data_IF_598011735927
#
_entry.id   IF_598011735927
#
_cell.length_a   1.000
_cell.length_b   1.000
_cell.length_c   1.000
_cell.angle_alpha   90.00
_cell.angle_beta   90.00
_cell.angle_gamma   90.00
#
_symmetry.space_group_name_H-M   'P 1'
#
loop_
_entity.id
_entity.type
_entity.pdbx_description
1 polymer ?
#
# COMPACT_ATOMS: atom_id res chain seq x y z
N UNK A 1 -4.95 14.95 -0.48
CA UNK A 1 -6.04 15.03 0.34
C UNK A 1 -6.05 14.61 1.60
N UNK A 2 -6.48 15.72 2.48
CA UNK A 2 -5.81 16.33 3.70
C UNK A 2 -7.43 15.85 4.20
N UNK A 3 -8.43 16.69 3.79
CA UNK A 3 -9.49 17.04 4.82
C UNK A 3 -10.76 16.04 4.24
N UNK A 4 -11.49 16.46 5.32
CA UNK A 4 -12.78 15.75 5.13
C UNK A 4 -13.83 15.85 3.84
N UNK A 5 -13.77 17.32 3.29
CA UNK A 5 -14.39 17.89 2.17
C UNK A 5 -14.35 17.19 1.26
N UNK A 6 -12.64 17.50 1.04
CA UNK A 6 -11.64 16.42 -0.34
C UNK A 6 -12.27 15.19 -0.61
N UNK A 7 -12.12 14.42 0.69
CA UNK A 7 -12.18 13.22 0.54
C UNK A 7 -13.66 12.68 0.40
N UNK A 8 -14.97 13.50 0.62
CA UNK A 8 -16.14 13.06 0.55
C UNK A 8 -16.61 13.36 -1.00
N UNK A 9 -15.80 14.72 -1.76
CA UNK A 9 -16.07 14.97 -2.71
C UNK A 9 -15.56 13.89 -3.91
N UNK A 10 -14.32 13.26 -3.82
CA UNK A 10 -13.72 11.96 -4.32
C UNK A 10 -14.88 10.50 -4.10
N UNK A 11 -15.18 10.43 -3.02
CA UNK A 11 -15.78 9.13 -3.29
C UNK A 11 -17.02 9.40 -4.06
N UNK A 12 -17.79 10.91 -3.66
CA UNK A 12 -18.89 11.07 -4.04
C UNK A 12 -18.96 11.12 -5.83
N UNK A 13 -17.91 11.50 -6.03
CA UNK A 13 -17.22 11.24 -7.66
C UNK A 13 -17.06 10.24 -8.27
N UNK A 14 -16.60 9.33 -7.51
CA UNK A 14 -16.27 8.09 -7.67
C UNK A 14 -17.45 6.72 -7.82
N UNK A 15 -18.61 7.13 -6.97
CA UNK A 15 -19.74 6.51 -7.08
C UNK A 15 -20.41 7.10 -8.24
N UNK A 16 -20.09 7.60 -8.73
CA UNK A 16 -20.76 8.53 -9.24
C UNK A 16 -20.59 8.10 -11.18
N UNK A 17 -19.47 7.09 -11.01
CA UNK A 17 -18.44 6.87 -12.16
C UNK A 17 -17.40 7.85 -12.95
N UNK A 18 -17.20 8.51 -11.97
CA UNK A 18 -16.23 9.54 -12.59
C UNK A 18 -14.39 8.69 -11.91
N UNK A 19 -13.42 8.76 -12.83
CA UNK A 19 -12.10 8.10 -12.73
C UNK A 19 -11.14 8.96 -11.86
N UNK A 20 -11.43 8.61 -10.43
CA UNK A 20 -10.55 9.59 -9.41
C UNK A 20 -9.61 9.12 -8.83
N UNK A 21 -8.16 9.58 -9.33
CA UNK A 21 -7.09 10.09 -8.52
C UNK A 21 -6.60 10.70 -7.25
N UNK A 22 -6.34 10.48 -6.05
CA UNK A 22 -5.59 11.06 -4.83
C UNK A 22 -4.47 10.42 -4.48
N UNK A 23 -4.42 11.62 -3.89
CA UNK A 23 -2.77 11.60 -3.39
C UNK A 23 -3.38 11.50 -1.66
N UNK A 24 -2.38 10.42 -0.73
CA UNK A 24 -2.54 10.37 0.77
C UNK A 24 -0.89 10.54 0.89
N UNK A 25 -0.73 10.65 2.49
CA UNK A 25 0.74 10.77 2.67
C UNK A 25 0.63 9.49 3.76
N UNK A 26 0.50 8.09 3.33
CA UNK A 26 0.49 7.38 3.83
C UNK A 26 1.93 6.06 3.29
N UNK A 27 1.98 5.30 4.33
CA UNK A 27 3.19 4.13 4.00
C UNK A 27 2.82 2.99 3.72
N UNK A 28 1.66 2.35 4.14
CA UNK A 28 0.86 0.97 3.43
C UNK A 28 -0.54 1.53 2.57
N UNK A 29 -0.87 0.23 2.03
CA UNK A 29 -2.64 0.44 1.74
C UNK A 29 -3.32 0.31 2.56
N UNK A 30 -3.30 -0.67 3.91
CA UNK A 30 -3.86 -0.60 5.10
C UNK A 30 -4.35 0.77 5.90
N UNK A 31 -2.90 1.26 5.69
CA UNK A 31 -2.76 3.17 6.55
C UNK A 31 -3.63 3.66 5.60
N UNK A 32 -3.27 3.74 4.25
CA UNK A 32 -4.36 4.71 3.40
C UNK A 32 -6.14 4.39 3.52
N UNK A 33 -6.21 3.35 3.27
CA UNK A 33 -7.93 3.03 4.04
C UNK A 33 -8.08 3.80 5.01
N UNK A 34 -7.73 3.28 6.28
CA UNK A 34 -7.91 4.08 7.87
C UNK A 34 -7.82 5.04 7.86
N UNK A 35 -6.66 6.16 6.88
CA UNK A 35 -6.51 7.50 7.06
C UNK A 35 -7.84 7.94 6.30
N UNK A 36 -8.59 7.40 5.10
CA UNK A 36 -9.47 8.19 4.33
C UNK A 36 -10.56 7.33 5.53
N UNK A 37 -11.07 6.85 6.43
CA UNK A 37 -11.97 6.69 6.93
C UNK A 37 -11.84 7.56 8.10
N UNK A 38 -10.91 7.83 9.14
CA UNK A 38 -10.64 8.30 10.42
C UNK A 38 -10.93 10.00 10.38
N UNK A 39 -10.93 10.65 9.02
CA UNK A 39 -11.50 11.76 8.94
C UNK A 39 -12.69 12.09 8.94
N UNK A 40 -13.85 11.02 8.86
CA UNK A 40 -14.92 11.24 8.74
C UNK A 40 -15.44 11.14 10.13
N UNK A 41 -16.28 11.51 10.83
CA UNK A 41 -16.90 11.14 12.56
C UNK A 41 -17.95 9.62 12.40
N UNK A 42 -17.20 9.14 13.50
CA UNK A 42 -17.80 7.60 13.95
C UNK A 42 -18.99 7.43 13.60
N UNK A 43 -20.13 8.19 13.89
CA UNK A 43 -21.40 7.73 13.28
C UNK A 43 -21.58 7.72 11.94
N UNK A 44 -20.46 8.11 10.63
CA UNK A 44 -20.27 7.70 9.19
C UNK A 44 -19.71 6.91 9.26
N UNK A 45 -18.58 6.27 9.64
CA UNK A 45 -17.29 5.42 9.26
C UNK A 45 -18.01 3.82 8.44
N UNK A 46 -19.09 3.92 9.09
CA UNK A 46 -19.38 2.45 8.63
C UNK A 46 -19.90 2.53 7.05
N UNK A 47 -20.36 3.88 6.89
CA UNK A 47 -21.04 4.26 5.09
C UNK A 47 -20.08 4.71 4.44
N UNK A 48 -19.00 4.81 4.93
CA UNK A 48 -18.03 5.46 4.63
C UNK A 48 -16.60 4.19 3.69
N UNK A 49 -16.67 3.07 4.76
CA UNK A 49 -16.22 2.15 4.42
C UNK A 49 -16.63 1.40 3.61
N UNK A 50 -18.88 0.99 3.39
CA UNK A 50 -19.06 0.70 2.78
C UNK A 50 -18.97 1.48 0.76
N UNK A 51 -18.70 2.81 0.83
CA UNK A 51 -18.81 3.79 -0.58
C UNK A 51 -17.09 3.41 -0.69
N UNK A 52 -16.37 3.11 0.14
CA UNK A 52 -14.98 2.75 -0.20
C UNK A 52 -14.61 1.49 -1.11
N UNK A 53 -15.34 0.49 -0.19
CA UNK A 53 -15.30 -0.66 -0.69
C UNK A 53 -15.84 -0.95 -1.89
N UNK A 54 -16.92 -0.08 -2.57
CA UNK A 54 -17.31 -0.52 -3.71
C UNK A 54 -16.39 0.25 -4.83
N UNK A 55 -15.89 1.50 -4.48
CA UNK A 55 -14.94 2.54 -5.28
C UNK A 55 -14.15 2.11 -5.64
N UNK A 56 -13.44 1.99 -4.42
CA UNK A 56 -12.00 2.09 -4.39
C UNK A 56 -11.41 0.78 -5.64
N UNK A 57 -10.68 1.16 -6.52
CA UNK A 57 -9.82 -0.08 -7.48
C UNK A 57 -8.52 -0.41 -6.97
N UNK A 58 -7.61 0.70 -6.28
CA UNK A 58 -6.22 0.38 -6.13
C UNK A 58 -5.80 1.53 -5.38
N UNK A 59 -4.59 1.45 -4.53
CA UNK A 59 -3.59 1.45 -3.65
C UNK A 59 -2.42 1.66 -3.74
N UNK A 60 -1.50 2.41 -4.48
CA UNK A 60 -0.62 2.36 -4.85
C UNK A 60 0.48 3.29 -3.56
N UNK A 61 1.54 2.82 -2.77
CA UNK A 61 2.13 2.97 -1.54
C UNK A 61 3.77 3.29 -2.79
N UNK A 62 4.31 3.87 -1.88
CA UNK A 62 5.62 4.25 -2.37
C UNK A 62 7.04 4.49 -1.67
N UNK A 63 8.01 4.09 -1.64
CA UNK A 63 9.37 4.54 -1.11
C UNK A 63 10.49 4.57 -1.72
N UNK A 64 11.35 5.65 -1.67
CA UNK A 64 12.23 5.75 -2.44
C UNK A 64 13.10 5.24 -1.42
N UNK A 65 14.62 4.89 -2.21
CA UNK A 65 15.72 4.02 -1.81
C UNK A 65 17.10 4.69 -2.81
N UNK A 66 17.86 4.52 -2.35
CA UNK A 66 19.38 5.08 -2.66
C UNK A 66 19.63 4.23 -3.48
N UNK A 67 19.67 4.44 -4.99
CA UNK A 67 20.02 3.32 -5.89
C UNK A 67 21.71 2.99 -5.39
N UNK A 68 21.87 1.36 -5.70
CA UNK A 68 22.88 0.80 -5.70
C UNK A 68 23.54 0.38 -7.03
N UNK A 69 25.07 1.63 -7.38
CA UNK A 69 26.06 1.11 -8.17
C UNK A 69 26.75 0.04 -8.74
N UNK A 70 26.78 -0.47 -10.10
CA UNK A 70 27.88 -1.35 -9.96
C UNK A 70 29.37 -1.07 -9.29
N UNK A 71 29.65 -0.65 -8.70
CA UNK A 71 31.24 0.52 -8.44
C UNK A 71 30.56 0.11 -6.52
N UNK A 72 29.71 -0.15 -6.43
CA UNK A 72 29.37 0.14 -4.62
C UNK A 72 28.50 1.37 -4.52
N UNK A 73 28.89 2.58 -4.93
CA UNK A 73 28.71 3.63 -4.53
C UNK A 73 27.33 3.62 -4.48
N UNK A 74 26.64 4.56 -4.28
CA UNK A 74 24.77 4.95 -3.79
C UNK A 74 24.97 6.38 -4.62
N UNK A 75 24.01 6.32 -5.45
CA UNK A 75 24.09 7.24 -6.82
C UNK A 75 22.51 7.58 -7.55
N UNK A 76 21.82 8.42 -7.05
CA UNK A 76 20.18 8.22 -7.54
C UNK A 76 19.26 7.91 -6.74
N UNK A 77 18.00 7.44 -7.25
CA UNK A 77 17.19 6.71 -6.22
C UNK A 77 16.51 5.57 -7.16
N UNK A 78 15.75 4.75 -6.95
CA UNK A 78 15.09 3.51 -6.87
C UNK A 78 13.71 3.58 -6.27
N UNK A 79 12.58 3.13 -6.79
CA UNK A 79 11.60 2.81 -6.07
C UNK A 79 10.87 1.38 -5.66
N UNK A 80 10.74 1.21 -4.59
CA UNK A 80 10.16 0.06 -3.67
C UNK A 80 8.21 0.65 -3.95
N UNK A 81 7.64 -0.33 -4.30
CA UNK A 81 6.34 -0.23 -3.99
C UNK A 81 5.24 -1.16 -3.44
N UNK A 82 4.33 -0.66 -2.94
CA UNK A 82 3.00 -1.70 -1.98
C UNK A 82 2.16 -1.36 -3.28
N UNK A 83 1.86 -2.42 -3.74
CA UNK A 83 0.44 -2.32 -4.97
C UNK A 83 -0.71 -3.72 -4.45
N UNK A 84 -1.90 -2.52 -3.97
CA UNK A 84 -3.25 -3.35 -3.39
C UNK A 84 -4.06 -3.46 -4.73
N UNK A 85 -4.62 -4.54 -4.78
CA UNK A 85 -5.60 -4.19 -6.29
C UNK A 85 -7.77 -4.32 -5.17
N UNK A 86 -8.04 -3.59 -5.27
CA UNK A 86 -9.18 -4.09 -4.88
C UNK A 86 -10.31 -5.33 -5.09
N UNK A 87 -9.69 -6.23 -5.03
CA UNK A 87 -10.26 -7.70 -5.43
C UNK A 87 -11.68 -7.84 -4.53
N UNK A 88 -12.46 -8.52 -4.31
CA UNK A 88 -14.06 -8.97 -3.68
C UNK A 88 -13.25 -9.33 -2.16
N UNK A 89 -12.20 -9.84 -1.89
CA UNK A 89 -11.69 -10.20 -0.93
C UNK A 89 -11.40 -8.86 0.17
N UNK A 90 -10.82 -8.10 -0.85
CA UNK A 90 -10.16 -6.76 -0.26
C UNK A 90 -11.27 -5.93 0.24
N UNK A 91 -12.28 -5.86 -0.18
CA UNK A 91 -13.54 -5.16 -0.46
C UNK A 91 -13.70 -5.62 0.73
N UNK A 92 -14.55 -6.90 1.20
CA UNK A 92 -15.04 -7.25 2.26
C UNK A 92 -14.04 -6.76 3.47
N UNK A 93 -12.87 -7.23 3.25
CA UNK A 93 -11.87 -6.30 4.72
C UNK A 93 -12.06 -5.14 4.81
N UNK A 94 -12.39 -4.06 4.14
CA UNK A 94 -12.81 -2.76 4.08
C UNK A 94 -13.98 -2.52 4.77
N UNK A 95 -15.08 -3.70 4.55
CA UNK A 95 -16.56 -3.04 4.92
C UNK A 95 -16.58 -3.73 6.36
N UNK A 96 -15.83 -4.80 6.75
CA UNK A 96 -15.62 -5.68 8.16
C UNK A 96 -14.59 -4.85 9.13
N UNK A 97 -14.19 -3.74 8.78
CA UNK A 97 -13.50 -2.71 9.44
C UNK A 97 -11.73 -3.82 9.81
N UNK A 98 -11.38 -4.57 8.79
CA UNK A 98 -10.51 -5.40 9.35
C UNK A 98 -8.91 -5.38 8.39
N UNK A 99 -8.82 -4.34 8.01
CA UNK A 99 -7.44 -3.65 7.72
C UNK A 99 -6.00 -3.87 7.83
N UNK A 100 -6.06 -4.67 8.93
CA UNK A 100 -4.91 -5.53 9.61
C UNK A 100 -4.88 -7.24 8.98
N UNK A 101 -5.56 -7.63 8.23
CA UNK A 101 -5.75 -8.60 7.33
C UNK A 101 -5.41 -8.38 5.80
N UNK A 102 -5.10 -7.15 5.73
CA UNK A 102 -4.98 -6.18 4.04
C UNK A 102 -3.62 -7.43 3.47
N UNK A 103 -2.55 -7.32 4.20
CA UNK A 103 -1.58 -7.83 4.17
C UNK A 103 -1.10 -8.63 3.77
N UNK A 104 -2.24 -9.33 4.56
CA UNK A 104 -1.50 -11.06 4.18
C UNK A 104 -2.37 -11.72 3.08
N UNK A 105 -3.60 -10.93 3.13
CA UNK A 105 -4.42 -11.21 1.63
C UNK A 105 -3.58 -10.39 0.79
N UNK A 106 -2.94 -9.66 0.33
CA UNK A 106 -2.25 -9.59 -0.78
C UNK A 106 -1.00 -10.63 -0.69
N UNK A 107 -0.45 -10.75 0.01
CA UNK A 107 0.82 -12.00 0.04
C UNK A 107 0.26 -12.89 -0.67
N UNK A 108 -0.61 -13.61 -0.43
CA UNK A 108 -1.09 -14.66 -1.04
C UNK A 108 -2.11 -14.43 -2.06
N UNK A 109 -2.73 -13.16 -2.64
CA UNK A 109 -3.01 -12.74 -3.98
C UNK A 109 -1.97 -12.11 -4.69
N UNK A 110 -1.11 -12.15 -4.66
CA UNK A 110 0.23 -11.78 -5.37
C UNK A 110 0.18 -12.05 -7.28
N UNK A 111 -0.43 -13.27 -7.73
CA UNK A 111 -0.82 -13.74 -8.79
C UNK A 111 -1.65 -13.26 -9.60
N UNK A 112 -2.49 -12.03 -8.88
CA UNK A 112 -3.39 -10.92 -9.33
C UNK A 112 -2.86 -9.46 -9.38
N UNK A 113 -1.62 -9.95 -9.50
CA UNK A 113 -0.15 -8.25 -9.44
C UNK A 113 -0.55 -7.66 -8.12
N UNK A 114 -0.56 -7.80 -7.04
CA UNK A 114 -0.80 -7.22 -6.20
C UNK A 114 0.64 -7.82 -5.24
N UNK A 115 1.29 -6.51 -4.60
CA UNK A 115 2.92 -6.48 -3.97
C UNK A 115 2.59 -6.07 -2.82
N UNK A 116 3.33 -6.96 -2.05
CA UNK A 116 4.02 -6.15 -0.38
C UNK A 116 4.84 -5.16 -0.30
N UNK A 117 5.07 -4.25 0.04
CA UNK A 117 6.31 -3.83 0.17
C UNK A 117 7.60 -4.29 0.22
N UNK A 118 7.73 -5.37 1.48
CA UNK A 118 8.68 -6.13 1.50
C UNK A 118 8.75 -7.26 0.57
N UNK A 119 8.14 -7.57 -0.62
CA UNK A 119 8.43 -8.57 -2.21
C UNK A 119 9.28 -7.36 -2.75
N UNK A 120 8.49 -5.80 -2.73
CA UNK A 120 9.71 -4.95 -3.62
C UNK A 120 10.85 -4.94 -3.32
N UNK A 121 11.05 -4.71 -1.66
CA UNK A 121 12.58 -4.64 -1.36
C UNK A 121 13.28 -5.75 -1.92
N UNK A 122 12.56 -7.18 -1.49
CA UNK A 122 13.26 -8.34 -1.78
C UNK A 122 13.82 -8.65 -3.36
N UNK A 123 12.79 -7.88 -4.11
CA UNK A 123 13.31 -7.84 -5.76
C UNK A 123 14.42 -7.20 -6.34
N UNK A 124 14.55 -5.80 -5.60
CA UNK A 124 15.32 -4.71 -5.64
C UNK A 124 16.47 -4.81 -4.75
N UNK A 125 16.60 -6.13 -3.35
CA UNK A 125 18.22 -6.46 -3.14
C UNK A 125 18.23 -7.45 -3.93
N UNK A 126 17.42 -8.40 -3.92
CA UNK A 126 18.27 -9.80 -5.07
C UNK A 126 19.07 -9.30 -6.23
N UNK A 127 18.16 -8.24 -7.12
CA UNK A 127 18.87 -7.61 -8.47
C UNK A 127 20.03 -6.38 -7.99
N UNK A 128 20.47 -6.38 -6.76
CA UNK A 128 21.68 -5.84 -6.21
C UNK A 128 21.21 -4.27 -6.76
N UNK A 129 19.94 -3.55 -6.49
CA UNK A 129 19.55 -2.19 -7.01
C UNK A 129 19.73 -1.51 -5.56
N UNK A 130 19.57 -2.12 -4.42
CA UNK A 130 19.69 -1.67 -2.74
C UNK A 130 20.95 -2.50 -2.02
N UNK A 131 20.98 -1.79 -1.03
CA UNK A 131 22.05 -2.58 0.27
C UNK A 131 20.92 -3.33 1.10
N UNK A 132 21.64 -4.30 1.94
CA UNK A 132 20.22 -4.56 2.93
C UNK A 132 20.24 -3.43 4.09
N UNK A 133 20.91 -2.94 4.13
CA UNK A 133 20.85 -2.18 5.61
C UNK A 133 19.74 -1.36 5.20
N UNK A 134 19.72 -0.75 3.80
CA UNK A 134 18.50 0.52 2.90
C UNK A 134 17.42 -0.23 3.27
N UNK A 135 17.59 -1.70 2.97
CA UNK A 135 16.03 -2.54 2.61
C UNK A 135 15.56 -2.87 4.05
N UNK A 136 16.21 -3.05 5.06
CA UNK A 136 16.03 -3.03 6.60
C UNK A 136 15.04 -1.68 7.33
N UNK A 137 15.82 -0.59 6.95
CA UNK A 137 15.42 0.49 7.27
C UNK A 137 13.89 1.02 6.50
N UNK A 138 14.06 0.72 5.56
CA UNK A 138 12.22 1.03 4.92
C UNK A 138 11.37 -0.15 5.10
N UNK A 139 11.93 -1.36 5.40
CA UNK A 139 10.69 -2.35 5.58
C UNK A 139 9.76 -2.45 6.58
N UNK A 140 8.58 -2.61 6.99
CA UNK A 140 7.92 -2.20 8.22
C UNK A 140 8.03 -3.51 9.09
N UNK A 141 8.52 -4.26 8.28
CA UNK A 141 8.53 -6.37 8.97
C UNK A 141 9.73 -6.19 8.47
N UNK A 142 10.70 -5.83 9.11
CA UNK A 142 12.24 -6.38 9.32
C UNK A 142 12.70 -7.56 9.29
N UNK A 143 11.79 -8.65 10.46
CA UNK A 143 11.96 -9.57 10.87
C UNK A 143 11.43 -10.84 9.76
N UNK A 144 10.37 -10.46 9.44
CA UNK A 144 10.05 -11.23 7.94
C UNK A 144 10.55 -10.99 6.97
N UNK A 145 11.16 -9.88 6.64
CA UNK A 145 12.30 -9.29 5.27
C UNK A 145 13.15 -10.70 5.71
N UNK A 146 13.76 -10.60 6.89
CA UNK A 146 15.01 -11.28 6.92
C UNK A 146 14.75 -12.96 6.62
N UNK A 147 13.64 -13.14 7.44
CA UNK A 147 13.21 -14.78 7.17
C UNK A 147 13.27 -14.82 5.98
N UNK A 148 12.33 -14.58 4.68
CA UNK A 148 11.78 -14.04 3.41
C UNK A 148 13.36 -14.32 2.68
N UNK A 149 14.56 -13.74 3.18
CA UNK A 149 15.52 -13.90 2.56
C UNK A 149 16.60 -15.62 2.65
N UNK A 150 16.09 -16.22 3.54
CA UNK A 150 16.78 -17.42 4.20
C UNK A 150 16.40 -18.75 3.10
N UNK A 151 14.93 -18.21 2.97
CA UNK A 151 14.03 -19.31 2.10
C UNK A 151 13.80 -19.11 0.62
N UNK A 152 14.90 -18.55 0.30
CA UNK A 152 14.83 -18.01 -1.15
C UNK A 152 16.55 -18.92 -2.11
#
# INVERSE_FOLDING_TARGET
>A
MRDLDTIRLALTAAETGHLVFGTLHTSSASQTIDRIIDVFPEGQQQQVRVQLSNSLVAVFSQTLLPLLQADGTKSGRVMAQEVMLVIPAIANLIREAKAAQIYSTMQTNSGFGMQTLEMSLRDLYMRKKITLEDALARSSRPEEFKRGLQNS
#
